data_IF_531151017719
#
_entry.id   IF_531151017719
#
_cell.length_a   1.000
_cell.length_b   1.000
_cell.length_c   1.000
_cell.angle_alpha   90.00
_cell.angle_beta   90.00
_cell.angle_gamma   90.00
#
_symmetry.space_group_name_H-M   'P 1'
#
loop_
_entity.id
_entity.type
_entity.pdbx_description
1 polymer ?
#
# COMPACT_ATOMS: atom_id res chain seq x y z
N UNK A 1 22.85 28.17 -4.42
CA UNK A 1 22.39 26.84 -4.17
C UNK A 1 22.92 26.12 -5.13
N UNK A 2 23.44 24.89 -4.69
CA UNK A 2 23.56 23.80 -6.20
C UNK A 2 22.35 22.59 -5.89
N UNK A 3 21.69 22.83 -6.74
CA UNK A 3 20.62 21.50 -6.75
C UNK A 3 20.82 20.45 -7.40
N UNK A 4 21.80 20.57 -7.97
CA UNK A 4 22.44 19.36 -8.54
C UNK A 4 23.05 18.21 -7.46
N UNK A 5 23.91 18.85 -6.70
CA UNK A 5 25.00 18.62 -5.07
C UNK A 5 23.30 17.98 -4.12
N UNK A 6 22.42 18.13 -4.02
CA UNK A 6 21.40 18.10 -3.07
C UNK A 6 20.58 17.00 -3.37
N UNK A 7 19.98 16.99 -5.39
CA UNK A 7 19.55 15.90 -5.76
C UNK A 7 20.44 14.59 -5.88
N UNK A 8 22.01 14.71 -5.84
CA UNK A 8 22.65 13.46 -5.49
C UNK A 8 22.54 13.10 -4.49
N UNK A 9 22.83 13.44 -3.39
CA UNK A 9 22.83 13.35 -1.86
C UNK A 9 21.22 13.08 -1.47
N UNK A 10 20.08 13.71 -1.48
CA UNK A 10 18.81 12.78 -1.70
C UNK A 10 18.64 11.12 -1.92
N UNK A 11 19.19 11.42 -3.63
CA UNK A 11 19.07 9.96 -4.32
C UNK A 11 19.84 8.93 -3.48
N UNK A 12 21.55 9.29 -2.79
CA UNK A 12 22.11 8.63 -2.64
C UNK A 12 21.76 8.13 -1.09
N UNK A 13 21.11 9.02 -0.23
CA UNK A 13 20.38 8.71 1.39
C UNK A 13 19.45 7.66 0.93
N UNK A 14 18.30 8.23 0.40
CA UNK A 14 16.92 7.35 0.09
C UNK A 14 16.80 6.21 -0.90
N UNK A 15 17.54 6.13 -1.34
CA UNK A 15 18.17 5.05 -2.90
C UNK A 15 16.82 4.60 -3.50
N UNK A 16 16.53 5.96 -4.09
CA UNK A 16 15.56 6.33 -4.83
C UNK A 16 14.52 7.37 -4.40
N UNK A 17 13.07 7.73 -4.39
CA UNK A 17 12.51 8.60 -4.33
C UNK A 17 10.92 8.08 -3.88
N UNK A 18 10.40 6.88 -4.17
CA UNK A 18 9.20 6.56 -4.07
C UNK A 18 9.60 5.01 -2.95
N UNK A 19 8.40 4.71 -2.60
CA UNK A 19 8.13 4.10 -1.36
C UNK A 19 6.94 3.30 -1.50
N UNK A 20 6.06 2.52 -1.38
CA UNK A 20 4.75 2.29 -1.11
C UNK A 20 4.92 1.40 0.49
N UNK A 21 3.70 2.19 1.14
CA UNK A 21 3.75 1.65 2.58
C UNK A 21 2.51 1.03 2.67
N UNK A 22 2.26 0.39 3.53
CA UNK A 22 1.02 0.11 4.13
C UNK A 22 0.00 1.08 4.66
N UNK A 23 -1.49 1.04 4.20
CA UNK A 23 -2.28 2.14 4.48
C UNK A 23 -2.84 1.53 5.97
N UNK A 24 -2.55 0.52 6.37
CA UNK A 24 -2.96 -0.15 7.34
C UNK A 24 -1.96 -0.69 8.28
N UNK A 25 -1.99 -1.33 9.62
CA UNK A 25 -1.34 -1.78 10.59
C UNK A 25 -1.75 -3.28 10.55
N UNK A 26 -0.73 -3.72 10.47
CA UNK A 26 -0.44 -5.78 10.22
C UNK A 26 0.55 -5.78 11.22
N UNK A 27 0.30 -6.16 12.23
CA UNK A 27 1.34 -6.27 13.69
C UNK A 27 1.09 -7.67 14.21
N UNK A 28 -0.63 -8.70 14.00
CA UNK A 28 -0.68 -9.92 14.72
C UNK A 28 -1.50 -10.34 13.50
N UNK A 29 -1.10 -11.84 14.06
CA UNK A 29 -2.12 -12.96 13.12
C UNK A 29 -3.63 -12.21 12.79
N UNK A 30 -4.16 -11.73 13.51
CA UNK A 30 -5.58 -11.77 13.06
C UNK A 30 -5.64 -10.06 11.89
N UNK A 31 -4.86 -9.16 12.27
CA UNK A 31 -4.60 -8.46 11.34
C UNK A 31 -4.40 -8.60 9.93
N UNK A 32 -3.28 -9.35 10.03
CA UNK A 32 -2.71 -10.09 8.23
C UNK A 32 -3.81 -11.22 7.69
N UNK A 33 -5.02 -11.71 8.68
CA UNK A 33 -6.00 -12.30 8.40
C UNK A 33 -6.53 -11.50 7.75
N UNK A 34 -7.29 -10.76 8.42
CA UNK A 34 -8.26 -9.39 8.02
C UNK A 34 -7.43 -8.83 6.85
N UNK A 35 -6.04 -8.90 6.86
CA UNK A 35 -5.79 -7.62 5.18
C UNK A 35 -5.79 -8.16 4.47
N UNK A 36 -5.04 -9.99 4.48
CA UNK A 36 -4.91 -10.92 3.41
C UNK A 36 -6.06 -12.36 3.60
N UNK A 37 -6.01 -13.75 3.05
CA UNK A 37 -6.12 -14.47 3.50
C UNK A 37 -6.63 -14.82 5.03
N UNK A 38 -7.53 -15.38 5.64
CA UNK A 38 -8.96 -15.54 5.03
C UNK A 38 -10.02 -13.62 4.19
N UNK A 39 -9.55 -12.95 5.11
CA UNK A 39 -10.44 -11.65 4.95
C UNK A 39 -10.93 -11.44 3.74
N UNK A 40 -9.42 -10.87 2.70
CA UNK A 40 -9.46 -10.00 1.73
C UNK A 40 -10.71 -11.32 0.80
N UNK A 41 -10.99 -12.12 1.21
CA UNK A 41 -12.10 -12.79 0.34
C UNK A 41 -13.88 -12.03 0.43
N UNK A 42 -13.91 -11.64 1.62
CA UNK A 42 -15.16 -10.55 1.68
C UNK A 42 -15.25 -9.52 0.64
N UNK A 43 -14.55 -8.62 0.08
CA UNK A 43 -14.39 -7.54 -0.78
C UNK A 43 -14.28 -8.26 -1.95
N UNK A 44 -13.33 -9.11 -1.85
CA UNK A 44 -13.63 -9.58 -3.89
C UNK A 44 -14.55 -9.86 -4.39
N UNK A 45 -15.84 -10.75 -3.42
CA UNK A 45 -17.22 -11.70 -3.55
C UNK A 45 -17.96 -10.35 -3.74
N UNK A 46 -18.08 -9.17 -3.02
CA UNK A 46 -18.62 -7.82 -3.32
C UNK A 46 -18.39 -7.33 -4.56
N UNK A 47 -17.11 -6.91 -4.84
CA UNK A 47 -16.56 -6.29 -6.08
C UNK A 47 -16.92 -7.69 -7.17
N UNK A 48 -17.36 -8.89 -7.31
CA UNK A 48 -17.87 -9.75 -8.10
C UNK A 48 -19.45 -9.79 -8.20
N UNK A 49 -19.50 -9.51 -7.39
CA UNK A 49 -21.11 -8.84 -7.02
C UNK A 49 -21.43 -7.77 -7.81
N UNK A 50 -20.59 -6.88 -7.64
CA UNK A 50 -21.11 -5.35 -7.80
C UNK A 50 -19.78 -4.79 -8.58
N UNK A 51 -19.22 -4.70 -9.81
CA UNK A 51 -17.72 -3.95 -10.00
C UNK A 51 -17.54 -2.60 -9.58
N UNK A 52 -18.83 -1.75 -9.59
CA UNK A 52 -18.44 -0.63 -9.06
C UNK A 52 -18.42 -0.60 -7.39
N UNK A 53 -18.14 -1.64 -6.48
CA UNK A 53 -17.51 -1.19 -5.51
C UNK A 53 -16.34 -1.45 -5.21
N UNK A 54 -15.78 -1.32 -6.42
CA UNK A 54 -13.89 -1.21 -6.42
C UNK A 54 -13.44 -0.26 -5.70
N UNK A 55 -14.51 1.18 -6.13
CA UNK A 55 -14.23 2.40 -5.83
C UNK A 55 -14.09 3.04 -4.52
N UNK A 56 -15.28 1.52 -3.46
CA UNK A 56 -15.30 1.59 -2.02
C UNK A 56 -14.36 1.05 -1.23
N UNK A 57 -13.41 -0.14 -1.89
CA UNK A 57 -13.16 -1.05 -1.19
C UNK A 57 -11.57 -0.89 -1.88
N UNK A 58 -10.99 -0.04 -2.86
CA UNK A 58 -9.49 -0.41 -3.12
C UNK A 58 -8.93 1.20 -3.41
#
# INVERSE_FOLDING_TARGET
MDFSELSLELHEKHQGKIEVISKVKVETNDDLSTAYTPGVAAPCRKIAENPDDVYKYT
#
